data_IF_906599815052
#
_entry.id   IF_906599815052
#
_cell.length_a   1.000
_cell.length_b   1.000
_cell.length_c   1.000
_cell.angle_alpha   90.00
_cell.angle_beta   90.00
_cell.angle_gamma   90.00
#
_symmetry.space_group_name_H-M   'P 1'
#
loop_
_entity.id
_entity.type
_entity.pdbx_description
1 polymer ?
#
# COMPACT_ATOMS: atom_id res chain seq x y z
N UNK A 1 -2.42 -2.44 -31.92
CA UNK A 1 -3.19 -1.72 -31.25
C UNK A 1 -3.57 -2.15 -29.56
N UNK A 2 -3.93 -3.34 -29.91
CA UNK A 2 -4.11 -3.68 -28.43
C UNK A 2 -3.03 -3.82 -27.62
N UNK A 3 -1.79 -4.78 -27.69
CA UNK A 3 -0.40 -4.57 -27.71
C UNK A 3 -0.15 -3.36 -26.86
N UNK A 4 -0.19 -2.49 -27.38
CA UNK A 4 0.18 -0.91 -26.96
C UNK A 4 -0.67 -0.61 -25.79
N UNK A 5 -1.69 -0.40 -25.99
CA UNK A 5 -3.14 -0.83 -24.55
C UNK A 5 -2.48 -1.75 -23.53
N UNK A 6 -2.24 -2.79 -23.65
CA UNK A 6 -1.78 -3.77 -22.94
C UNK A 6 -0.53 -3.47 -21.90
N UNK A 7 0.37 -2.85 -22.74
CA UNK A 7 1.71 -2.29 -22.52
C UNK A 7 1.48 -1.11 -21.39
N UNK A 8 0.60 0.07 -21.79
CA UNK A 8 0.26 1.08 -21.26
C UNK A 8 -0.70 0.94 -19.44
N UNK A 9 -1.31 -0.21 -19.94
CA UNK A 9 -1.98 -0.67 -18.16
C UNK A 9 -1.33 -1.53 -17.59
N UNK A 10 0.10 -2.02 -17.78
CA UNK A 10 0.91 -2.64 -17.14
C UNK A 10 1.75 -1.41 -16.76
N UNK A 11 2.46 -0.63 -17.31
CA UNK A 11 3.24 0.35 -16.82
C UNK A 11 1.83 1.09 -15.51
N UNK A 12 0.88 1.86 -16.35
CA UNK A 12 -0.12 2.66 -14.97
C UNK A 12 -0.06 1.70 -13.73
N UNK A 13 -0.68 0.51 -14.03
CA UNK A 13 -1.09 -0.44 -13.07
C UNK A 13 0.17 -0.52 -11.60
N UNK A 14 1.56 -1.28 -12.56
CA UNK A 14 2.96 -0.95 -11.74
C UNK A 14 3.11 0.39 -11.01
N UNK A 15 2.88 1.60 -12.06
CA UNK A 15 3.29 2.95 -10.81
C UNK A 15 1.97 2.64 -9.70
N UNK A 16 0.90 2.73 -10.22
CA UNK A 16 -0.21 3.09 -9.20
C UNK A 16 -0.06 2.15 -7.91
N UNK A 17 -0.08 0.65 -7.63
CA UNK A 17 0.17 0.63 -6.70
C UNK A 17 1.71 0.78 -6.11
N UNK A 18 2.62 1.25 -6.95
CA UNK A 18 4.05 1.74 -5.98
C UNK A 18 3.42 3.32 -5.38
N UNK A 19 3.00 4.19 -5.87
CA UNK A 19 2.30 5.24 -5.14
C UNK A 19 2.00 5.14 -3.90
N UNK A 20 0.51 3.76 -4.42
CA UNK A 20 -0.40 3.48 -2.78
C UNK A 20 0.57 3.36 -2.21
N UNK A 21 1.59 2.29 -2.14
CA UNK A 21 2.25 2.40 -0.89
C UNK A 21 3.28 3.12 -0.34
N UNK A 22 3.67 4.28 -1.32
CA UNK A 22 4.51 5.30 -1.24
C UNK A 22 4.06 6.23 -0.13
N UNK A 23 2.31 6.20 -0.53
CA UNK A 23 1.48 7.41 0.50
C UNK A 23 1.24 6.65 1.69
N UNK A 24 1.59 5.71 1.54
CA UNK A 24 1.13 4.59 3.24
C UNK A 24 2.51 4.81 3.73
N UNK A 25 3.51 4.90 3.06
CA UNK A 25 4.60 5.09 4.44
C UNK A 25 5.14 6.52 4.47
N UNK A 26 4.89 7.17 3.67
CA UNK A 26 4.64 8.86 4.31
C UNK A 26 3.79 9.07 5.62
N UNK A 27 2.71 8.45 4.75
CA UNK A 27 1.34 8.86 6.43
C UNK A 27 1.59 7.76 7.47
N UNK A 28 2.57 6.78 7.57
CA UNK A 28 3.12 6.25 8.34
C UNK A 28 4.22 6.90 9.36
N UNK A 29 5.20 7.35 8.78
CA UNK A 29 5.83 8.60 9.00
C UNK A 29 5.41 9.78 9.51
N UNK A 30 4.39 10.40 8.92
CA UNK A 30 3.47 11.38 9.52
C UNK A 30 3.07 11.39 11.15
N UNK A 31 2.04 10.00 11.17
CA UNK A 31 1.54 9.75 12.13
C UNK A 31 2.80 9.20 13.39
N UNK A 32 3.60 8.58 12.84
CA UNK A 32 4.74 8.59 14.21
C UNK A 32 5.35 9.47 14.48
N UNK A 33 5.73 10.46 13.49
CA UNK A 33 6.27 12.09 13.96
C UNK A 33 4.88 12.82 14.81
N UNK A 34 4.10 13.07 14.31
CA UNK A 34 3.18 13.64 14.69
C UNK A 34 2.11 13.09 15.77
N UNK A 35 2.47 11.71 16.61
CA UNK A 35 1.79 11.51 17.69
C UNK A 35 2.89 10.73 18.69
N UNK A 36 3.83 11.03 18.05
CA UNK A 36 5.22 10.75 19.15
C UNK A 36 4.82 9.27 19.44
N UNK A 37 4.51 8.42 18.18
CA UNK A 37 4.82 7.10 18.46
C UNK A 37 5.65 5.93 18.86
N UNK A 38 6.56 6.67 18.42
CA UNK A 38 7.94 6.31 18.33
C UNK A 38 8.11 4.89 18.26
N UNK A 39 7.64 4.62 16.91
CA UNK A 39 7.97 2.90 16.21
C UNK A 39 9.43 2.44 16.25
N UNK A 40 9.98 3.66 15.44
CA UNK A 40 11.23 3.29 15.38
C UNK A 40 12.17 2.49 16.56
N UNK A 41 12.20 3.01 17.99
CA UNK A 41 12.66 1.91 19.29
C UNK A 41 12.20 0.40 19.17
N UNK A 42 10.98 0.06 18.82
CA UNK A 42 10.32 -1.25 18.74
C UNK A 42 10.88 -1.79 17.50
N UNK A 43 10.95 -1.24 16.74
CA UNK A 43 11.35 -1.57 14.45
C UNK A 43 12.24 -0.14 14.09
N UNK A 44 13.48 -0.60 13.93
CA UNK A 44 13.82 0.09 13.08
C UNK A 44 13.49 0.63 11.70
N UNK A 45 12.95 -0.30 11.08
CA UNK A 45 12.55 -0.11 9.89
C UNK A 45 10.82 -0.50 9.75
N UNK A 46 10.07 0.69 9.79
CA UNK A 46 8.48 0.60 9.84
C UNK A 46 7.02 0.75 8.56
N UNK A 47 6.43 0.02 8.80
CA UNK A 47 5.36 0.74 7.44
C UNK A 47 4.32 1.35 8.38
N UNK A 48 3.49 2.11 7.73
CA UNK A 48 2.00 2.49 8.08
C UNK A 48 1.36 1.47 9.12
N UNK A 49 1.45 0.00 8.50
CA UNK A 49 0.69 -0.63 9.37
C UNK A 49 1.66 -1.46 10.83
N UNK A 50 2.81 -0.71 10.37
CA UNK A 50 3.42 -1.46 11.57
C UNK A 50 3.15 -0.20 12.82
N UNK A 51 2.85 1.38 12.06
CA UNK A 51 2.17 2.25 13.21
C UNK A 51 1.14 2.04 14.04
N UNK A 52 0.18 1.29 13.20
CA UNK A 52 -1.14 1.30 13.54
C UNK A 52 -1.61 0.38 14.04
N UNK A 53 -0.90 -1.02 13.97
CA UNK A 53 -0.78 -1.40 14.96
C UNK A 53 -0.44 -1.54 16.46
N UNK A 54 1.08 -0.45 16.24
CA UNK A 54 1.77 -0.11 17.63
C UNK A 54 0.39 0.68 18.58
N UNK A 55 -0.03 2.02 17.65
CA UNK A 55 -1.24 2.65 17.94
C UNK A 55 -2.00 1.65 18.70
N UNK A 56 -2.82 0.77 18.20
CA UNK A 56 -3.73 -0.19 18.76
C UNK A 56 -3.69 -0.85 19.69
N UNK A 57 -2.11 -1.20 20.23
CA UNK A 57 -0.98 -2.61 21.15
C UNK A 57 -1.14 -0.97 22.12
N UNK A 58 -0.90 0.18 21.94
CA UNK A 58 -0.77 0.81 23.32
C UNK A 58 -2.36 1.59 23.59
N UNK A 59 -3.53 1.17 22.62
CA UNK A 59 -4.56 1.94 23.22
C UNK A 59 -4.42 3.52 23.05
N UNK A 60 -3.16 4.38 22.24
CA UNK A 60 -3.34 5.38 21.95
C UNK A 60 -4.16 6.63 21.21
N UNK A 61 -4.84 7.31 21.38
CA UNK A 61 -5.48 8.24 20.72
C UNK A 61 -6.35 7.28 19.52
N UNK A 62 -7.50 6.61 20.63
CA UNK A 62 -8.83 5.39 20.00
C UNK A 62 -9.71 6.41 18.86
N UNK A 63 -9.33 7.64 19.29
CA UNK A 63 -10.74 8.65 17.95
C UNK A 63 -10.38 8.42 16.64
N UNK A 64 -8.54 8.35 16.41
CA UNK A 64 -8.08 7.60 14.90
C UNK A 64 -7.69 6.67 14.91
N UNK A 65 -7.07 5.59 15.69
CA UNK A 65 -6.67 4.46 15.86
C UNK A 65 -7.90 3.55 15.63
N UNK A 66 -8.81 3.90 16.16
CA UNK A 66 -10.37 2.99 15.64
C UNK A 66 -10.77 2.81 14.58
N UNK A 67 -11.06 4.32 13.91
CA UNK A 67 -11.53 4.33 12.59
C UNK A 67 -10.35 3.53 11.63
N UNK A 68 -9.23 4.04 11.52
CA UNK A 68 -8.11 3.44 10.80
C UNK A 68 -8.16 2.28 10.42
N UNK A 69 -8.14 1.42 11.70
CA UNK A 69 -7.95 -0.16 11.78
C UNK A 69 -9.29 -0.58 10.94
N UNK A 70 -10.69 -0.19 11.52
CA UNK A 70 -11.74 -0.72 10.65
C UNK A 70 -11.45 -0.50 9.19
N UNK A 71 -10.65 1.00 8.65
CA UNK A 71 -11.02 0.71 7.07
C UNK A 71 -9.21 -0.32 6.75
N UNK A 72 -8.55 -0.37 6.96
CA UNK A 72 -7.45 -1.09 7.14
C UNK A 72 -8.27 -2.68 7.09
N UNK A 73 -8.96 -3.25 8.03
CA UNK A 73 -9.52 -4.45 8.06
C UNK A 73 -10.82 -4.71 7.07
N UNK A 74 -11.20 -3.25 6.61
CA UNK A 74 -12.03 -3.56 5.29
C UNK A 74 -11.63 -3.75 4.32
N UNK A 75 -10.42 -3.09 4.16
CA UNK A 75 -9.22 -3.53 2.69
C UNK A 75 -8.35 -4.11 2.58
N UNK A 76 -8.31 -5.74 3.85
CA UNK A 76 -7.86 -6.49 4.31
C UNK A 76 -7.18 -7.40 2.87
N UNK A 77 -7.88 -7.81 2.08
CA UNK A 77 -7.68 -8.93 1.44
C UNK A 77 -7.31 -8.13 -0.03
N UNK A 78 -7.40 -6.73 -0.42
CA UNK A 78 -7.04 -6.56 -1.21
C UNK A 78 -5.62 -5.63 -1.29
N UNK A 79 -5.42 -5.75 0.05
CA UNK A 79 -4.23 -4.59 0.85
C UNK A 79 -2.76 -6.06 0.29
N UNK A 80 -3.69 -7.31 1.26
CA UNK A 80 -2.72 -8.32 1.12
C UNK A 80 -2.20 -8.91 -0.38
N UNK A 81 -2.94 -8.72 -1.57
CA UNK A 81 -2.88 -9.04 -2.58
C UNK A 81 -1.64 -7.80 -3.12
N UNK A 82 -1.77 -6.61 -2.78
CA UNK A 82 -0.96 -5.51 -3.49
C UNK A 82 0.55 -5.87 -2.67
N UNK A 83 0.56 -5.80 -1.53
CA UNK A 83 1.75 -6.24 -0.75
C UNK A 83 2.57 -7.62 -1.28
N UNK A 84 1.93 -8.57 -1.57
CA UNK A 84 2.73 -9.66 -2.61
C UNK A 84 2.69 -9.50 -3.92
N UNK A 85 2.24 -8.76 -4.40
CA UNK A 85 2.79 -8.02 -5.66
C UNK A 85 4.30 -7.28 -5.46
N UNK A 86 4.08 -6.49 -4.77
CA UNK A 86 5.06 -5.52 -4.35
C UNK A 86 6.42 -6.12 -3.85
N UNK A 87 6.37 -7.90 -2.96
CA UNK A 87 7.48 -7.55 -2.71
C UNK A 87 8.12 -9.30 -3.78
N UNK A 88 6.99 -9.31 -4.70
CA UNK A 88 7.29 -10.38 -6.16
C UNK A 88 8.07 -9.55 -7.61
N UNK A 89 7.72 -8.10 -7.19
CA UNK A 89 7.97 -7.26 -7.89
C UNK A 89 9.46 -6.69 -7.38
N UNK A 90 9.82 -6.55 -6.60
CA UNK A 90 10.88 -6.18 -5.68
C UNK A 90 11.95 -7.34 -6.03
N UNK A 91 11.67 -8.65 -5.80
CA UNK A 91 12.32 -10.02 -6.34
C UNK A 91 12.43 -9.78 -7.91
N UNK A 92 11.83 -9.20 -8.93
CA UNK A 92 11.96 -9.82 -9.75
C UNK A 92 12.59 -8.42 -10.47
N UNK A 93 12.77 -7.35 -9.84
CA UNK A 93 13.75 -6.68 -10.20
C UNK A 93 14.95 -6.72 -9.40
N UNK A 94 15.18 -7.31 -8.65
CA UNK A 94 16.65 -8.01 -7.98
C UNK A 94 17.22 -9.13 -9.02
N UNK A 95 16.44 -9.61 -9.44
CA UNK A 95 16.71 -10.93 -10.43
C UNK A 95 17.14 -10.44 -11.80
N UNK A 96 16.31 -9.15 -12.66
CA UNK A 96 16.59 -8.47 -13.75
C UNK A 96 17.84 -8.76 -14.29
N UNK A 97 18.84 -8.89 -12.87
CA UNK A 97 20.19 -9.35 -13.46
C UNK A 97 20.81 -10.43 -14.11
N UNK A 98 19.66 -11.40 -14.11
CA UNK A 98 19.47 -12.58 -14.79
C UNK A 98 18.90 -12.72 -16.01
N UNK A 99 19.35 -12.26 -17.04
CA UNK A 99 18.52 -12.16 -18.09
C UNK A 99 17.70 -13.76 -18.87
N UNK A 100 17.86 -14.85 -18.23
CA UNK A 100 17.22 -16.04 -18.89
C UNK A 100 15.92 -16.70 -18.38
N UNK A 101 15.36 -15.95 -17.61
CA UNK A 101 14.32 -16.32 -17.20
C UNK A 101 13.00 -15.22 -17.74
N UNK A 102 13.38 -14.30 -18.48
CA UNK A 102 12.05 -13.24 -19.26
C UNK A 102 11.56 -13.97 -20.31
N UNK A 103 12.14 -14.61 -20.68
CA UNK A 103 12.06 -15.33 -22.50
C UNK A 103 11.18 -16.15 -22.11
N UNK A 104 10.80 -17.44 -20.94
CA UNK A 104 10.27 -17.84 -20.95
C UNK A 104 8.62 -17.49 -20.22
N UNK A 105 8.80 -16.85 -19.38
CA UNK A 105 7.62 -16.50 -18.83
C UNK A 105 6.45 -15.28 -20.00
N UNK A 106 6.99 -15.17 -20.96
CA UNK A 106 6.57 -14.13 -22.09
C UNK A 106 5.80 -15.10 -22.92
N UNK A 107 5.93 -16.60 -22.74
CA UNK A 107 4.91 -17.50 -23.84
C UNK A 107 3.77 -18.11 -23.36
N UNK A 108 3.74 -18.03 -21.87
CA UNK A 108 2.79 -19.35 -21.24
C UNK A 108 1.78 -17.54 -20.59
N UNK A 109 2.33 -16.31 -21.22
CA UNK A 109 1.72 -15.75 -19.71
C UNK A 109 0.04 -14.64 -20.31
N UNK A 110 -0.09 -14.65 -21.75
CA UNK A 110 -1.19 -13.51 -22.34
C UNK A 110 -2.09 -13.99 -21.82
N UNK A 111 -3.13 -15.13 -21.82
CA UNK A 111 -4.27 -15.25 -21.38
C UNK A 111 -4.51 -15.53 -19.88
N UNK A 112 -3.71 -15.91 -19.15
CA UNK A 112 -3.70 -16.14 -17.62
C UNK A 112 -3.28 -14.21 -17.10
N UNK A 113 -2.77 -13.25 -17.78
CA UNK A 113 -2.88 -12.19 -17.32
C UNK A 113 -3.71 -11.16 -17.65
N UNK A 114 -4.33 -11.47 -18.53
CA UNK A 114 -5.91 -10.83 -18.62
C UNK A 114 -6.83 -11.00 -17.94
N UNK A 115 -7.14 -12.30 -17.09
CA UNK A 115 -7.59 -12.28 -16.19
C UNK A 115 -7.42 -11.89 -15.05
N UNK A 116 -6.16 -12.00 -14.71
CA UNK A 116 -5.76 -11.15 -13.24
C UNK A 116 -6.02 -9.45 -13.46
N UNK A 117 -5.93 -8.73 -14.50
CA UNK A 117 -5.85 -7.18 -14.86
C UNK A 117 -7.07 -6.77 -14.11
N UNK A 118 -8.36 -7.50 -14.12
CA UNK A 118 -9.44 -6.54 -13.74
C UNK A 118 -9.22 -6.95 -12.19
N UNK A 119 -8.87 -7.93 -11.20
CA UNK A 119 -8.13 -8.24 -10.13
C UNK A 119 -8.09 -7.26 -9.21
N UNK A 120 -6.23 -7.31 -9.96
CA UNK A 120 -5.23 -6.47 -10.22
C UNK A 120 -5.63 -4.81 -9.59
N UNK A 121 -6.80 -4.20 -10.68
CA UNK A 121 -7.21 -2.91 -11.32
C UNK A 121 -8.04 -2.77 -9.67
N UNK A 122 -8.60 -4.27 -9.35
CA UNK A 122 -9.91 -3.66 -8.14
C UNK A 122 -8.93 -3.34 -7.01
N UNK A 123 -7.97 -4.14 -6.76
CA UNK A 123 -6.90 -4.11 -5.48
C UNK A 123 -6.23 -2.83 -5.54
N UNK A 124 -6.20 -2.21 -6.78
CA UNK A 124 -5.40 -1.26 -6.59
C UNK A 124 -6.45 -0.01 -6.68
N UNK A 125 -7.41 0.06 -6.66
CA UNK A 125 -8.92 0.92 -6.71
C UNK A 125 -8.93 1.05 -5.22
N UNK A 126 -8.94 -0.28 -4.43
CA UNK A 126 -9.33 -0.49 -3.13
C UNK A 126 -7.89 -0.49 -2.59
N UNK A 127 -7.04 -0.27 -2.25
CA UNK A 127 -5.59 0.58 -1.57
C UNK A 127 -5.41 1.78 -1.98
N UNK A 128 -5.94 2.81 -3.13
CA UNK A 128 -6.02 3.68 -2.90
C UNK A 128 -7.19 4.26 -2.24
N UNK A 129 -8.10 3.22 -2.56
CA UNK A 129 -9.25 4.72 -1.24
C UNK A 129 -8.80 4.10 0.09
N UNK A 130 -8.44 3.17 0.25
CA UNK A 130 -8.08 3.22 1.56
C UNK A 130 -6.97 4.23 2.01
N UNK A 131 -5.62 4.48 1.26
CA UNK A 131 -4.67 5.55 1.41
C UNK A 131 -5.53 6.91 1.33
N UNK A 132 -5.96 6.82 0.65
CA UNK A 132 -6.90 8.61 0.69
C UNK A 132 -7.54 8.64 2.02
N UNK A 133 -8.71 7.57 2.37
CA UNK A 133 -9.34 7.89 3.54
C UNK A 133 -8.42 7.88 4.71
N UNK A 134 -8.02 7.00 4.69
CA UNK A 134 -6.31 7.14 5.64
C UNK A 134 -5.65 8.54 5.87
N UNK A 135 -5.68 9.42 4.95
CA UNK A 135 -5.13 10.45 4.83
C UNK A 135 -5.92 11.52 5.41
N UNK A 136 -7.23 11.35 5.05
CA UNK A 136 -8.32 12.11 5.33
C UNK A 136 -8.73 11.85 7.47
N UNK A 137 -9.23 11.01 7.27
CA UNK A 137 -9.31 10.96 8.67
C UNK A 137 -8.33 11.42 9.49
N UNK A 138 -7.08 11.13 9.03
CA UNK A 138 -5.44 12.14 9.63
C UNK A 138 -5.26 13.17 10.18
N UNK A 139 -5.37 13.53 8.92
CA UNK A 139 -5.48 15.31 8.82
C UNK A 139 -6.80 16.00 9.45
N UNK A 140 -8.33 15.31 9.46
CA UNK A 140 -9.49 15.70 10.18
C UNK A 140 -9.28 15.62 11.71
N UNK A 141 -7.93 14.06 12.25
CA UNK A 141 -7.61 14.23 13.64
C UNK A 141 -7.05 15.60 14.15
N UNK A 142 -5.32 15.78 13.20
CA UNK A 142 -4.63 16.56 13.55
C UNK A 142 -5.41 17.85 13.75
N UNK A 143 -6.46 18.76 12.52
CA UNK A 143 -7.04 19.94 12.47
C UNK A 143 -7.76 19.56 13.82
N UNK A 144 -8.17 18.90 14.49
CA UNK A 144 -9.36 18.99 15.95
C UNK A 144 -8.22 19.29 16.99
N UNK A 145 -7.06 18.54 16.98
CA UNK A 145 -5.78 18.37 17.69
C UNK A 145 -5.38 20.04 17.59
N UNK A 146 -5.48 21.00 16.85
CA UNK A 146 -4.72 22.20 16.94
C UNK A 146 -5.66 22.97 17.36
N UNK A 147 -7.19 23.01 17.01
CA UNK A 147 -8.09 23.47 17.71
C UNK A 147 -8.45 23.22 18.97
N UNK A 148 -7.71 22.59 20.17
CA UNK A 148 -7.87 22.69 21.37
C UNK A 148 -7.08 23.01 22.09
N UNK A 149 -6.21 23.77 21.14
CA UNK A 149 -4.81 24.37 21.68
C UNK A 149 -4.58 25.40 21.66
#
# INVERSE_FOLDING_TARGET
EQRLNYARYVYFDKNGFIRVFSLLDKLGTFLNELLEIRTERIKSHFSYFTVLRTMRERGVHPELTVPLNKLKEGCKESTHRLRRRRNTEIHYMNSEMHDDLLQQTRMYGQEVLLENLDQQLQDLATGLHMAVQSIRLTFQYAERMLHRH
#
